data_IF_097570439965
#
_entry.id   IF_097570439965
#
_cell.length_a   1.000
_cell.length_b   1.000
_cell.length_c   1.000
_cell.angle_alpha   90.00
_cell.angle_beta   90.00
_cell.angle_gamma   90.00
#
_symmetry.space_group_name_H-M   'P 1'
#
loop_
_entity.id
_entity.type
_entity.pdbx_description
1 polymer ?
#
# COMPACT_ATOMS: atom_id res chain seq x y z
N UNK A 1 -32.39 22.36 46.33
CA UNK A 1 -32.88 23.94 46.59
C UNK A 1 -32.44 24.43 45.02
N UNK A 2 -33.96 24.63 44.30
CA UNK A 2 -34.20 24.82 43.07
C UNK A 2 -33.61 26.26 42.90
N UNK A 3 -32.30 26.71 42.97
CA UNK A 3 -31.62 28.42 42.74
C UNK A 3 -32.58 28.77 41.14
N UNK A 4 -33.91 29.59 41.69
CA UNK A 4 -34.10 30.77 40.94
C UNK A 4 -33.34 31.83 40.62
N UNK A 5 -32.50 31.55 39.45
CA UNK A 5 -31.69 32.23 39.15
C UNK A 5 -32.89 33.46 38.55
N UNK A 6 -31.99 35.07 38.59
CA UNK A 6 -32.75 36.07 37.77
C UNK A 6 -31.88 35.80 36.10
N UNK A 7 -32.68 36.01 35.22
CA UNK A 7 -32.30 36.29 33.62
C UNK A 7 -31.38 36.78 33.41
N UNK A 8 -30.85 37.86 33.73
CA UNK A 8 -29.53 38.52 33.48
C UNK A 8 -28.82 37.94 34.07
N UNK A 9 -28.69 37.26 35.52
CA UNK A 9 -27.54 36.19 36.44
C UNK A 9 -27.41 34.62 35.37
N UNK A 10 -28.64 34.09 34.33
CA UNK A 10 -28.62 33.15 33.92
C UNK A 10 -27.78 33.53 32.27
N UNK A 11 -27.94 34.76 31.86
CA UNK A 11 -27.45 35.22 30.26
C UNK A 11 -25.75 35.63 30.79
N UNK A 12 -25.07 35.60 31.35
CA UNK A 12 -24.08 36.16 32.00
C UNK A 12 -23.58 34.33 32.09
N UNK A 13 -23.96 33.80 33.12
CA UNK A 13 -23.24 31.96 33.14
C UNK A 13 -23.24 31.84 31.76
N UNK A 14 -23.94 31.83 30.88
CA UNK A 14 -24.17 30.99 28.82
C UNK A 14 -22.95 31.90 28.43
N UNK A 15 -22.96 32.85 28.56
CA UNK A 15 -21.80 33.60 28.17
C UNK A 15 -20.30 32.92 28.61
N UNK A 16 -20.08 32.91 29.85
CA UNK A 16 -18.84 32.15 30.41
C UNK A 16 -18.71 30.47 29.82
N UNK A 17 -20.17 29.96 29.45
CA UNK A 17 -19.75 28.53 29.29
C UNK A 17 -19.51 28.89 27.78
N UNK A 18 -19.98 29.86 27.06
CA UNK A 18 -19.57 29.77 25.55
C UNK A 18 -18.08 30.16 25.18
N UNK A 19 -17.63 31.21 26.10
CA UNK A 19 -16.16 31.70 26.39
C UNK A 19 -15.10 30.48 26.66
N UNK A 20 -15.56 29.54 27.26
CA UNK A 20 -14.98 28.25 27.89
C UNK A 20 -14.71 27.31 26.78
N UNK A 21 -16.11 27.05 26.20
CA UNK A 21 -15.81 26.09 25.03
C UNK A 21 -15.26 26.58 23.78
N UNK A 22 -15.02 27.90 23.52
CA UNK A 22 -14.39 28.80 22.44
C UNK A 22 -13.27 28.11 22.56
N UNK A 23 -12.34 28.57 23.72
CA UNK A 23 -11.45 28.43 24.12
C UNK A 23 -10.75 27.00 24.30
N UNK A 24 -11.51 25.86 24.29
CA UNK A 24 -11.33 24.69 24.48
C UNK A 24 -11.19 24.41 23.13
N UNK A 25 -12.14 24.52 22.07
CA UNK A 25 -12.19 23.90 20.80
C UNK A 25 -11.00 24.92 20.48
N UNK A 26 -10.74 25.30 20.63
CA UNK A 26 -9.16 26.23 19.90
C UNK A 26 -7.79 25.87 20.18
N UNK A 27 -8.24 25.41 22.02
CA UNK A 27 -6.54 24.73 22.20
C UNK A 27 -6.96 23.09 21.84
N UNK A 28 -8.26 22.16 21.55
CA UNK A 28 -7.81 20.98 21.36
C UNK A 28 -7.86 21.41 19.90
N UNK A 29 -8.26 22.37 18.92
CA UNK A 29 -7.48 22.10 17.24
C UNK A 29 -6.10 22.29 17.29
N UNK A 30 -5.68 23.23 18.04
CA UNK A 30 -4.08 23.45 17.52
C UNK A 30 -3.24 22.12 18.61
N UNK A 31 -3.97 21.26 19.43
CA UNK A 31 -3.24 20.01 19.81
C UNK A 31 -3.37 19.28 18.78
N UNK A 32 -4.64 18.97 18.06
CA UNK A 32 -4.52 18.16 17.11
C UNK A 32 -3.95 18.53 15.69
N UNK A 33 -3.43 19.95 15.48
CA UNK A 33 -2.93 20.28 13.71
C UNK A 33 -1.50 19.77 15.00
N UNK A 34 -1.12 20.49 16.09
CA UNK A 34 0.43 19.99 16.34
C UNK A 34 0.89 18.59 16.41
N UNK A 35 -0.14 17.64 16.16
CA UNK A 35 -0.20 16.15 16.25
C UNK A 35 -0.25 15.56 15.01
N UNK A 36 -0.95 15.88 14.02
CA UNK A 36 -1.29 15.61 12.96
C UNK A 36 -0.18 15.97 12.02
N UNK A 37 0.33 17.20 12.22
CA UNK A 37 1.36 17.99 11.17
C UNK A 37 3.09 17.16 11.68
N UNK A 38 2.66 16.73 13.13
CA UNK A 38 3.84 15.99 13.24
C UNK A 38 4.96 15.13 13.07
N UNK A 39 5.88 16.00 11.88
CA UNK A 39 6.51 15.27 10.82
C UNK A 39 6.18 15.85 9.33
N UNK A 40 5.14 16.93 9.56
CA UNK A 40 5.30 17.25 8.30
C UNK A 40 5.90 18.62 7.71
N UNK A 41 6.57 19.15 6.51
CA UNK A 41 7.27 19.47 5.89
C UNK A 41 6.08 20.61 5.29
N UNK A 42 5.60 22.35 6.14
CA UNK A 42 5.14 23.26 5.12
C UNK A 42 5.90 23.53 3.79
N UNK A 43 5.02 23.31 2.88
CA UNK A 43 5.41 23.63 1.56
C UNK A 43 4.81 24.77 1.45
N UNK A 44 5.02 25.55 0.14
CA UNK A 44 4.19 27.05 -0.02
C UNK A 44 4.91 27.25 -1.23
N UNK A 45 4.52 27.65 -2.34
CA UNK A 45 4.31 27.96 -3.46
C UNK A 45 3.93 29.07 -3.64
N UNK A 46 5.13 30.38 -4.36
CA UNK A 46 4.76 31.53 -4.44
C UNK A 46 4.45 31.88 -6.21
N UNK A 47 3.62 32.85 -6.49
CA UNK A 47 3.55 33.05 -7.80
C UNK A 47 4.81 33.35 -8.93
N UNK A 48 4.99 32.66 -9.61
CA UNK A 48 5.91 32.41 -10.40
C UNK A 48 6.83 31.46 -10.67
N UNK A 49 6.75 30.37 -9.38
CA UNK A 49 7.42 29.28 -9.08
C UNK A 49 6.99 28.40 -10.26
N UNK A 50 7.98 27.93 -10.27
CA UNK A 50 7.76 26.53 -10.96
C UNK A 50 7.34 25.23 -10.20
N UNK A 51 6.63 24.26 -10.89
CA UNK A 51 6.36 23.28 -10.40
C UNK A 51 5.65 22.16 -11.20
N UNK A 52 5.88 20.85 -10.62
CA UNK A 52 5.35 19.45 -11.17
C UNK A 52 4.34 19.21 -10.76
N UNK A 53 3.02 19.03 -11.80
CA UNK A 53 1.78 18.50 -11.28
C UNK A 53 2.15 16.86 -11.31
N UNK A 54 1.22 16.53 -10.33
CA UNK A 54 0.95 15.04 -10.28
C UNK A 54 -0.07 14.70 -10.58
N UNK A 55 -0.22 13.92 -11.66
CA UNK A 55 -1.31 13.08 -12.75
C UNK A 55 -1.73 11.93 -11.81
N UNK A 56 -2.62 12.31 -11.34
CA UNK A 56 -3.61 11.08 -10.67
C UNK A 56 -4.29 10.41 -11.49
N UNK A 57 -4.75 9.19 -11.36
CA UNK A 57 -5.63 8.49 -12.28
C UNK A 57 -7.10 8.74 -12.48
N UNK A 58 -7.98 9.06 -11.44
CA UNK A 58 -8.85 9.78 -11.39
C UNK A 58 -9.85 11.18 -11.86
N UNK A 59 -8.34 12.04 -11.68
CA UNK A 59 -8.45 13.06 -12.39
C UNK A 59 -8.33 13.51 -13.94
N UNK A 60 -6.88 12.76 -14.29
CA UNK A 60 -6.56 12.63 -15.50
C UNK A 60 -6.10 11.02 -16.26
N UNK A 61 -7.54 10.54 -16.13
CA UNK A 61 -7.63 9.06 -16.93
C UNK A 61 -6.54 9.13 -18.35
N UNK A 62 -6.95 10.27 -19.71
CA UNK A 62 -5.99 10.62 -20.15
C UNK A 62 -4.66 10.45 -20.50
N UNK A 63 -4.17 11.15 -19.66
CA UNK A 63 -2.54 11.21 -18.83
C UNK A 63 -1.63 10.61 -18.22
N UNK A 64 -2.85 9.55 -17.88
CA UNK A 64 -2.43 8.39 -16.76
C UNK A 64 -3.04 7.13 -17.22
N UNK A 65 -3.13 6.62 -18.47
CA UNK A 65 -3.76 5.46 -18.69
C UNK A 65 -3.04 3.71 -18.02
N UNK A 66 -1.97 3.63 -17.83
CA UNK A 66 -1.67 2.83 -17.41
C UNK A 66 -0.29 3.38 -16.15
N UNK A 67 0.00 1.78 -15.19
CA UNK A 67 1.24 2.15 -14.27
C UNK A 67 2.55 2.66 -14.96
N UNK A 68 2.76 2.51 -15.66
CA UNK A 68 4.29 2.38 -16.36
C UNK A 68 4.33 3.97 -16.78
N UNK A 69 3.18 5.07 -17.05
CA UNK A 69 3.27 5.98 -17.66
C UNK A 69 3.96 6.83 -16.38
N UNK A 70 4.54 8.17 -16.66
CA UNK A 70 5.16 9.40 -15.63
C UNK A 70 3.50 9.51 -14.97
N UNK A 71 4.15 9.84 -13.51
CA UNK A 71 3.27 10.63 -12.58
C UNK A 71 3.21 11.85 -12.20
N UNK A 72 3.90 12.56 -12.93
CA UNK A 72 4.53 13.78 -13.32
C UNK A 72 4.29 14.63 -14.46
N UNK A 73 3.91 15.84 -14.78
CA UNK A 73 3.71 16.27 -15.68
C UNK A 73 4.40 18.01 -15.44
N UNK A 74 4.66 18.05 -17.03
CA UNK A 74 5.63 19.58 -17.21
C UNK A 74 6.18 20.16 -15.61
N UNK A 75 6.88 21.40 -15.81
CA UNK A 75 7.05 22.27 -14.86
C UNK A 75 6.17 23.62 -15.53
N UNK A 76 5.18 23.45 -14.06
CA UNK A 76 3.85 24.81 -14.88
C UNK A 76 4.38 25.94 -13.73
N UNK A 77 4.44 26.84 -14.32
CA UNK A 77 4.14 28.35 -13.42
C UNK A 77 2.91 28.30 -12.93
N UNK A 78 3.47 28.39 -11.43
CA UNK A 78 2.48 28.81 -10.13
C UNK A 78 1.97 30.40 -10.51
N UNK A 79 0.55 30.90 -10.80
CA UNK A 79 0.16 31.80 -11.14
C UNK A 79 -0.39 32.96 -9.70
N UNK A 80 -1.11 31.74 -8.85
CA UNK A 80 -1.61 32.86 -8.13
C UNK A 80 -1.79 31.88 -6.90
N UNK A 81 -1.39 31.84 -5.72
CA UNK A 81 -1.40 31.39 -4.33
C UNK A 81 -3.00 31.73 -3.83
N UNK A 82 -3.94 31.28 -3.53
CA UNK A 82 -5.12 31.06 -3.62
C UNK A 82 -5.12 31.27 -1.62
N UNK A 83 -4.63 29.74 -1.47
CA UNK A 83 -4.18 29.31 0.24
C UNK A 83 -2.84 28.95 0.33
N UNK A 84 -2.35 28.78 1.69
CA UNK A 84 -1.47 28.19 1.95
C UNK A 84 -1.24 26.55 1.31
N UNK A 85 -2.56 25.77 1.01
CA UNK A 85 -2.63 24.41 0.23
C UNK A 85 -3.19 24.44 -0.98
N UNK A 86 -3.15 25.73 -1.60
CA UNK A 86 -3.69 25.64 -2.91
C UNK A 86 -3.45 26.87 -3.75
N UNK A 87 -2.84 26.59 -4.79
CA UNK A 87 -2.13 27.50 -6.25
C UNK A 87 -2.64 26.63 -7.23
N UNK A 88 -2.77 28.22 -7.92
CA UNK A 88 -3.34 28.23 -9.49
C UNK A 88 -2.56 28.53 -10.36
N UNK A 89 -2.46 27.34 -11.33
CA UNK A 89 -1.26 27.14 -12.50
C UNK A 89 -1.59 27.62 -13.48
N UNK A 90 -0.61 28.12 -14.54
CA UNK A 90 -0.71 28.15 -15.44
C UNK A 90 -0.64 27.32 -16.89
N UNK A 91 -2.17 26.12 -16.41
CA UNK A 91 -2.38 24.79 -17.06
C UNK A 91 -3.09 25.47 -18.18
N UNK A 92 -2.67 24.28 -19.71
CA UNK A 92 -3.51 24.49 -21.08
C UNK A 92 -4.45 23.89 -20.42
N UNK A 93 -5.77 24.60 -21.35
CA UNK A 93 -7.36 24.23 -21.13
C UNK A 93 -7.24 22.55 -21.78
N UNK A 94 -5.93 21.93 -22.47
CA UNK A 94 -6.57 20.66 -23.03
C UNK A 94 -6.32 19.43 -22.01
N UNK A 95 -5.94 19.81 -20.31
CA UNK A 95 -6.33 18.75 -19.35
C UNK A 95 -7.68 18.83 -19.11
N UNK A 96 -8.37 19.53 -19.62
CA UNK A 96 -10.14 19.34 -18.93
C UNK A 96 -10.56 19.52 -17.55
N UNK A 97 -9.36 19.65 -16.73
CA UNK A 97 -9.83 20.07 -14.91
C UNK A 97 -9.60 21.62 -15.23
N UNK A 98 -9.86 22.12 -13.82
CA UNK A 98 -9.33 23.13 -12.92
C UNK A 98 -8.20 23.35 -13.07
N UNK A 99 -7.80 24.54 -13.46
CA UNK A 99 -6.33 25.12 -12.88
C UNK A 99 -5.93 25.18 -11.43
N UNK A 100 -6.43 24.98 -10.30
CA UNK A 100 -6.34 24.94 -9.35
C UNK A 100 -5.99 23.51 -8.43
N UNK A 101 -5.10 23.62 -8.21
CA UNK A 101 -4.72 22.27 -7.31
C UNK A 101 -4.32 22.85 -5.98
N UNK A 102 -4.09 21.38 -5.15
CA UNK A 102 -3.59 21.70 -3.97
C UNK A 102 -1.89 21.05 -3.97
N UNK A 103 -1.32 21.88 -2.64
CA UNK A 103 0.02 21.57 -3.00
C UNK A 103 0.53 20.06 -2.38
N UNK A 104 -0.16 19.03 -2.10
CA UNK A 104 0.03 18.20 -2.15
C UNK A 104 -0.05 17.25 -3.45
N UNK A 105 -0.49 17.48 -4.66
CA UNK A 105 -0.33 17.25 -5.59
C UNK A 105 0.64 18.00 -6.64
N UNK A 106 1.34 18.92 -6.37
CA UNK A 106 2.67 19.67 -6.64
C UNK A 106 4.10 19.51 -6.35
N UNK A 107 4.69 19.53 -7.02
CA UNK A 107 6.35 19.35 -6.74
C UNK A 107 6.98 20.39 -7.13
N UNK A 108 8.06 21.12 -6.36
CA UNK A 108 8.83 22.39 -6.51
C UNK A 108 9.68 21.53 -7.97
N UNK A 109 9.66 22.77 -8.61
CA UNK A 109 10.68 22.26 -10.18
C UNK A 109 11.96 23.13 -9.56
N UNK A 110 13.22 22.45 -9.96
CA UNK A 110 14.18 22.98 -9.69
C UNK A 110 15.54 22.81 -11.23
N UNK A 111 15.69 24.38 -11.50
CA UNK A 111 16.28 24.49 -12.71
C UNK A 111 18.05 24.15 -12.24
N UNK A 112 18.56 22.76 -13.18
CA UNK A 112 19.58 22.77 -13.01
C UNK A 112 20.19 21.28 -12.28
N UNK A 113 20.55 20.77 -12.68
CA UNK A 113 21.87 19.65 -12.08
C UNK A 113 21.32 18.56 -11.14
N UNK A 114 20.16 18.77 -10.86
CA UNK A 114 19.45 17.25 -10.34
C UNK A 114 18.35 16.37 -11.26
N UNK A 115 18.76 15.58 -11.70
CA UNK A 115 17.69 14.54 -12.67
C UNK A 115 16.69 13.86 -12.16
N UNK A 116 16.54 14.12 -10.75
CA UNK A 116 16.22 12.96 -9.96
C UNK A 116 14.41 13.76 -9.10
N UNK A 117 14.24 14.55 -9.70
CA UNK A 117 12.59 15.06 -9.87
C UNK A 117 11.60 14.52 -10.94
N UNK A 118 12.19 13.82 -11.87
CA UNK A 118 11.26 12.68 -12.21
C UNK A 118 11.17 11.33 -11.64
N UNK A 119 11.77 10.74 -10.51
CA UNK A 119 11.82 9.78 -9.55
C UNK A 119 10.51 9.58 -9.20
N UNK A 120 9.32 8.55 -9.95
CA UNK A 120 7.98 8.62 -9.48
C UNK A 120 8.14 8.29 -7.67
N UNK A 121 7.41 9.17 -6.97
CA UNK A 121 7.59 9.09 -5.57
C UNK A 121 6.89 7.21 -5.43
N UNK A 122 7.37 6.49 -4.95
CA UNK A 122 6.45 5.51 -4.37
C UNK A 122 5.55 4.95 -3.63
N UNK A 123 4.68 5.84 -3.88
CA UNK A 123 3.54 5.36 -3.25
C UNK A 123 3.01 3.74 -3.82
N UNK A 124 3.66 3.37 -2.50
CA UNK A 124 3.11 1.66 -2.31
C UNK A 124 1.47 2.06 -1.80
N UNK A 125 0.48 1.21 -2.60
CA UNK A 125 -0.59 1.17 -1.69
C UNK A 125 -1.39 1.87 -3.09
N UNK A 126 -2.34 1.45 -4.41
CA UNK A 126 -2.90 1.85 -4.62
C UNK A 126 -4.16 0.43 -3.86
N UNK A 127 -5.17 1.35 -3.03
CA UNK A 127 -6.07 0.71 -1.79
C UNK A 127 -7.50 -0.39 -2.67
N UNK A 128 -6.70 -1.14 -3.36
CA UNK A 128 -8.09 -2.20 -3.53
C UNK A 128 -9.12 -3.28 -2.83
N UNK A 129 -9.87 -1.69 -2.25
CA UNK A 129 -10.74 -2.26 -1.21
C UNK A 129 -12.05 -2.03 -1.83
N UNK A 130 -12.20 -3.52 -3.01
CA UNK A 130 -13.79 -4.06 -2.99
C UNK A 130 -14.29 -4.39 -1.50
N UNK A 131 -15.65 -3.58 -1.13
CA UNK A 131 -16.18 -3.72 -0.14
C UNK A 131 -17.64 -4.29 -0.83
N UNK A 132 -17.56 -5.91 -0.91
CA UNK A 132 -19.02 -7.09 -1.21
C UNK A 132 -18.53 -7.51 -0.07
N UNK A 133 -19.40 -8.40 0.52
CA UNK A 133 -20.08 -9.48 0.88
C UNK A 133 -19.28 -10.44 2.41
N UNK A 134 -19.57 -9.58 3.48
CA UNK A 134 -19.97 -10.30 4.65
C UNK A 134 -21.01 -11.84 4.24
N UNK A 135 -20.80 -12.51 4.45
CA UNK A 135 -21.46 -14.14 4.88
C UNK A 135 -20.97 -15.19 5.43
N UNK A 136 -21.56 -14.95 6.10
CA UNK A 136 -20.71 -16.56 7.39
C UNK A 136 -20.72 -17.76 6.59
N UNK A 137 -19.72 -18.40 6.51
CA UNK A 137 -19.80 -20.23 6.60
C UNK A 137 -18.77 -20.37 8.18
N UNK A 138 -19.35 -20.99 8.96
CA UNK A 138 -18.96 -22.31 10.33
C UNK A 138 -18.95 -23.29 10.13
N UNK A 139 -17.78 -23.93 10.09
CA UNK A 139 -18.28 -25.70 10.03
C UNK A 139 -18.21 -26.49 8.43
N UNK A 140 -17.52 -27.22 8.43
CA UNK A 140 -17.06 -28.82 9.13
C UNK A 140 -15.59 -29.27 8.56
N UNK A 141 -15.17 -29.94 9.64
CA UNK A 141 -13.64 -30.58 9.60
C UNK A 141 -14.13 -32.02 8.60
N UNK A 142 -12.81 -32.01 7.90
CA UNK A 142 -12.39 -33.62 7.05
C UNK A 142 -10.97 -33.56 7.59
N UNK A 143 -10.03 -34.46 8.58
CA UNK A 143 -8.90 -34.13 8.61
C UNK A 143 -7.92 -35.41 7.84
N UNK A 144 -8.24 -35.30 6.12
CA UNK A 144 -7.65 -36.50 5.52
C UNK A 144 -7.13 -36.11 4.21
N UNK A 145 -6.92 -34.20 3.62
CA UNK A 145 -6.58 -33.95 2.54
C UNK A 145 -5.90 -32.84 2.50
N UNK A 146 -4.88 -32.58 3.59
CA UNK A 146 -3.94 -31.49 3.60
C UNK A 146 -2.60 -31.61 2.90
N UNK A 147 -2.13 -32.45 1.93
CA UNK A 147 -0.85 -32.74 1.75
C UNK A 147 -0.60 -32.50 0.05
N UNK A 148 -1.55 -31.81 -0.90
CA UNK A 148 -1.28 -31.78 -2.04
C UNK A 148 -2.17 -29.97 -2.32
N UNK A 149 -2.67 -29.22 -1.64
CA UNK A 149 -2.95 -27.96 -2.11
C UNK A 149 -2.16 -26.44 -2.08
N UNK A 150 -1.20 -26.60 -3.08
CA UNK A 150 -0.63 -25.47 -3.47
C UNK A 150 -1.85 -24.63 -4.16
N UNK A 151 -2.73 -23.67 -3.66
CA UNK A 151 -3.45 -23.18 -4.32
C UNK A 151 -4.53 -21.90 -3.39
N UNK A 152 -4.00 -20.58 -3.80
CA UNK A 152 -4.66 -19.66 -3.00
C UNK A 152 -4.49 -19.32 -1.96
N UNK A 153 -4.51 -17.96 -1.74
CA UNK A 153 -4.35 -16.79 -0.55
C UNK A 153 -3.27 -16.13 -1.01
N UNK A 154 -2.72 -15.06 0.20
CA UNK A 154 -1.47 -14.20 0.41
C UNK A 154 -0.20 -14.78 0.60
N UNK A 155 1.04 -14.53 0.69
CA UNK A 155 2.30 -15.21 0.51
C UNK A 155 2.83 -14.51 2.02
N UNK A 156 2.34 -15.61 3.41
CA UNK A 156 2.85 -15.44 4.17
C UNK A 156 4.46 -15.57 4.28
N UNK A 157 5.21 -15.50 5.80
CA UNK A 157 6.56 -15.61 5.98
C UNK A 157 6.79 -17.71 6.23
N UNK A 158 5.78 -17.58 6.78
CA UNK A 158 5.37 -19.41 7.50
C UNK A 158 5.08 -20.18 6.28
N UNK A 159 4.34 -19.33 5.45
CA UNK A 159 4.03 -20.38 4.59
C UNK A 159 5.28 -20.55 3.29
N UNK A 160 6.02 -19.58 2.74
CA UNK A 160 6.81 -19.93 1.95
C UNK A 160 8.01 -20.96 2.63
N UNK A 161 8.44 -20.81 3.98
CA UNK A 161 9.33 -21.56 4.46
C UNK A 161 8.39 -23.10 4.78
N UNK A 162 6.70 -23.23 5.13
CA UNK A 162 6.57 -25.02 4.54
C UNK A 162 6.52 -25.17 2.95
N UNK A 163 6.49 -23.75 2.26
CA UNK A 163 7.15 -24.87 1.06
C UNK A 163 8.16 -25.02 0.46
N UNK A 164 9.52 -24.55 0.93
CA UNK A 164 10.70 -24.76 1.10
C UNK A 164 10.94 -26.10 1.70
N UNK A 165 10.30 -26.43 2.92
CA UNK A 165 10.41 -27.54 3.64
C UNK A 165 9.58 -29.06 2.65
N UNK A 166 8.63 -28.81 2.17
CA UNK A 166 8.27 -29.84 1.38
C UNK A 166 9.04 -29.77 -0.03
N UNK A 167 9.18 -29.03 -0.62
CA UNK A 167 10.46 -29.25 -1.36
C UNK A 167 11.59 -30.11 -1.36
N UNK A 168 12.10 -29.06 -0.34
CA UNK A 168 13.17 -29.64 0.27
C UNK A 168 13.11 -32.06 0.67
N UNK A 169 11.52 -32.18 1.55
CA UNK A 169 11.04 -33.15 1.24
C UNK A 169 11.02 -34.22 0.08
N UNK A 170 10.27 -33.93 -0.64
CA UNK A 170 10.52 -34.06 -2.08
C UNK A 170 11.84 -34.70 -2.92
N UNK A 171 13.09 -33.64 -2.85
CA UNK A 171 14.44 -33.63 -3.11
C UNK A 171 14.76 -34.91 -2.78
N UNK A 172 14.87 -34.97 -1.06
CA UNK A 172 15.34 -36.23 -0.81
C UNK A 172 14.48 -37.41 -0.90
N UNK A 173 13.59 -37.25 -0.93
CA UNK A 173 12.13 -38.59 -1.36
C UNK A 173 12.66 -39.02 -2.90
N UNK A 174 13.25 -38.34 -3.78
CA UNK A 174 13.46 -38.52 -5.33
C UNK A 174 14.55 -38.93 -5.17
N UNK A 175 15.99 -38.92 -4.41
CA UNK A 175 17.22 -39.17 -4.31
C UNK A 175 16.59 -40.63 -3.39
N UNK A 176 16.08 -40.41 -2.67
CA UNK A 176 15.97 -41.94 -1.43
C UNK A 176 15.88 -42.96 -2.62
N UNK A 177 15.03 -42.81 -3.30
CA UNK A 177 14.13 -43.68 -4.62
C UNK A 177 15.15 -44.15 -5.67
N UNK A 178 16.28 -42.89 -6.05
CA UNK A 178 17.19 -43.12 -7.04
C UNK A 178 18.17 -43.96 -6.69
N UNK A 179 18.60 -44.32 -5.39
CA UNK A 179 19.00 -45.17 -4.63
C UNK A 179 18.93 -46.54 -4.55
N UNK A 180 17.84 -47.12 -4.04
CA UNK A 180 17.09 -47.97 -4.06
C UNK A 180 16.74 -48.68 -5.47
N UNK A 181 16.91 -48.50 -5.98
CA UNK A 181 16.90 -48.84 -7.82
C UNK A 181 17.87 -49.44 -8.26
N UNK A 182 18.85 -48.84 -7.84
CA UNK A 182 20.00 -49.03 -8.24
C UNK A 182 20.45 -50.50 -6.93
N UNK A 183 20.31 -50.71 -6.15
CA UNK A 183 20.70 -51.27 -5.25
C UNK A 183 19.74 -52.88 -5.43
N UNK A 184 18.44 -52.93 -6.17
CA UNK A 184 17.62 -53.50 -6.39
C UNK A 184 18.01 -54.22 -7.91
N UNK A 185 18.58 -53.44 -8.74
CA UNK A 185 19.12 -53.73 -10.30
C UNK A 185 20.61 -54.51 -10.01
N UNK A 186 21.08 -53.99 -9.02
CA UNK A 186 22.31 -54.52 -8.92
C UNK A 186 21.91 -56.06 -8.26
N UNK A 187 21.37 -56.09 -7.08
CA UNK A 187 20.83 -57.50 -6.81
C UNK A 187 20.67 -58.50 -7.77
N UNK A 188 19.43 -57.92 -8.32
CA UNK A 188 18.83 -58.83 -9.69
C UNK A 188 20.08 -59.50 -10.58
N UNK A 189 20.92 -58.52 -10.90
CA UNK A 189 22.22 -58.87 -11.60
C UNK A 189 22.92 -59.53 -11.47
N UNK A 190 23.63 -59.81 -9.59
CA UNK A 190 23.98 -60.72 -9.47
C UNK A 190 23.26 -62.50 -9.14
N UNK A 191 22.21 -62.48 -8.56
CA UNK A 191 20.86 -63.75 -8.60
C UNK A 191 21.27 -64.01 -10.14
N UNK A 192 21.15 -63.84 -11.76
CA UNK A 192 21.25 -64.04 -13.04
C UNK A 192 22.82 -64.92 -13.28
N UNK A 193 23.60 -63.94 -12.43
CA UNK A 193 25.08 -64.42 -12.93
C UNK A 193 25.35 -65.84 -12.17
N UNK A 194 24.50 -66.34 -10.68
CA UNK A 194 24.50 -67.38 -10.08
C UNK A 194 24.17 -68.34 -10.99
N UNK A 195 23.17 -67.84 -10.88
CA UNK A 195 22.17 -69.06 -12.16
C UNK A 195 22.17 -69.25 -13.26
N UNK A 196 23.78 -68.78 -13.90
CA UNK A 196 24.36 -69.05 -15.43
C UNK A 196 25.47 -69.89 -14.81
N UNK A 197 26.28 -70.06 -13.55
CA UNK A 197 27.64 -70.59 -13.00
C UNK A 197 27.09 -71.60 -12.72
N UNK A 198 25.98 -72.78 -12.24
CA UNK A 198 25.11 -73.34 -11.58
C UNK A 198 24.74 -74.21 -12.64
N UNK A 199 25.00 -74.61 -13.89
CA UNK A 199 23.68 -75.68 -14.32
C UNK A 199 25.41 -76.71 -14.61
N UNK A 200 25.28 -78.01 -13.62
CA UNK A 200 26.44 -79.41 -14.40
C UNK A 200 25.57 -79.57 -15.67
N UNK A 201 26.43 -80.33 -16.19
CA UNK A 201 26.54 -81.16 -17.70
C UNK A 201 25.70 -82.86 -17.21
#
# INVERSE_FOLDING_TARGET
>A
ERVNMDGKKRAKFVKQIHEKVKSNIERMTQQYMNRANKGRKRVIFEPEDLVWLHLRKERFPDKRKSKLMPRGDGPFRVLERINDNNSKLDLPGQYGVSATFNVSDLSPFYDADNEESRTTPFQEEEDDRNIEGVQQAKEIQDPMDQDLAIGSGPMTRERLKRMQEVIQAQSNLVLANGIKSQSEAQHVSLISLIQAQGSPQ
#
